data_IF_467652495077
#
_entry.id   IF_467652495077
#
_cell.length_a   1.000
_cell.length_b   1.000
_cell.length_c   1.000
_cell.angle_alpha   90.00
_cell.angle_beta   90.00
_cell.angle_gamma   90.00
#
_symmetry.space_group_name_H-M   'P 1'
#
loop_
_entity.id
_entity.type
_entity.pdbx_description
1 polymer ?
#
# COMPACT_ATOMS: atom_id res chain seq x y z
N UNK A 1 23.84 2.76 -3.36
CA UNK A 1 22.89 1.22 -2.94
C UNK A 1 21.10 1.76 -3.04
N UNK A 2 20.26 1.08 -3.88
CA UNK A 2 18.84 1.47 -3.57
C UNK A 2 17.95 1.16 -2.56
N UNK A 3 17.42 1.69 -2.13
CA UNK A 3 16.63 1.30 -1.03
C UNK A 3 15.56 0.40 -1.14
N UNK A 4 15.03 -0.45 -0.74
CA UNK A 4 13.58 -1.19 -0.65
C UNK A 4 12.65 -0.26 -1.58
N UNK A 5 12.51 1.13 -1.11
CA UNK A 5 11.71 1.70 -0.87
C UNK A 5 11.36 2.70 -2.12
N UNK A 6 12.92 3.08 -2.16
CA UNK A 6 13.05 3.42 -3.67
C UNK A 6 12.43 2.68 -4.50
N UNK A 7 13.01 1.42 -4.60
CA UNK A 7 12.69 0.55 -5.96
C UNK A 7 11.56 0.23 -5.85
N UNK A 8 10.23 0.37 -4.90
CA UNK A 8 9.05 0.48 -4.88
C UNK A 8 8.43 1.77 -6.03
N UNK A 9 8.90 2.82 -4.60
CA UNK A 9 8.77 3.95 -5.27
C UNK A 9 8.70 4.26 -7.16
N UNK A 10 10.05 4.29 -8.10
CA UNK A 10 11.03 3.93 -8.99
C UNK A 10 9.46 3.03 -9.97
N UNK A 11 9.36 1.60 -9.37
CA UNK A 11 8.20 1.08 -9.92
C UNK A 11 6.94 1.40 -10.01
N UNK A 12 6.62 2.56 -9.49
CA UNK A 12 5.32 3.18 -9.38
C UNK A 12 5.31 4.20 -10.65
N UNK A 13 6.61 4.98 -10.32
CA UNK A 13 6.62 5.94 -11.18
C UNK A 13 7.00 5.33 -12.93
N UNK A 14 7.33 3.84 -13.13
CA UNK A 14 7.68 3.12 -14.23
C UNK A 14 6.69 2.97 -14.83
N UNK A 15 5.39 2.77 -13.57
CA UNK A 15 4.13 2.06 -14.51
C UNK A 15 3.24 3.52 -14.54
N UNK A 16 3.36 4.45 -14.62
CA UNK A 16 2.64 5.99 -14.78
C UNK A 16 1.76 5.74 -13.61
N UNK A 17 2.34 5.86 -12.51
CA UNK A 17 1.21 5.85 -11.46
C UNK A 17 1.93 6.89 -10.80
N UNK A 18 1.53 8.29 -10.64
CA UNK A 18 1.35 9.95 -11.04
C UNK A 18 1.24 10.22 -9.56
N UNK A 19 0.22 9.70 -8.42
CA UNK A 19 -0.54 9.69 -7.37
C UNK A 19 -0.52 8.39 -6.63
N UNK A 20 -0.38 8.84 -5.61
CA UNK A 20 -0.54 7.95 -4.30
C UNK A 20 -1.59 8.64 -2.93
N UNK A 21 -2.35 7.84 -2.60
CA UNK A 21 -3.48 8.41 -1.15
C UNK A 21 -3.10 7.44 -0.35
N UNK A 22 -2.56 8.46 0.77
CA UNK A 22 -2.31 7.31 2.18
C UNK A 22 -2.12 8.28 3.42
N UNK A 23 -2.02 7.24 4.13
CA UNK A 23 -1.68 8.14 5.58
C UNK A 23 -0.31 7.54 6.89
N UNK A 24 0.64 8.41 6.80
CA UNK A 24 1.72 7.59 7.85
C UNK A 24 1.42 7.43 8.60
N UNK A 25 2.37 5.96 8.86
CA UNK A 25 2.57 5.35 10.21
C UNK A 25 4.37 4.48 9.95
N UNK A 26 4.39 4.00 11.41
CA UNK A 26 5.62 3.05 11.82
C UNK A 26 6.66 2.10 10.13
N UNK A 27 5.54 1.65 10.35
CA UNK A 27 6.25 0.70 9.36
C UNK A 27 6.04 1.17 7.86
N UNK A 28 6.00 2.26 7.63
CA UNK A 28 5.92 2.76 6.25
C UNK A 28 6.85 3.88 5.86
N UNK A 29 7.85 3.55 6.98
CA UNK A 29 8.80 5.47 6.94
C UNK A 29 9.34 5.43 5.95
N UNK A 30 10.35 4.33 5.59
CA UNK A 30 11.40 3.97 4.63
C UNK A 30 10.30 4.51 3.23
N UNK A 31 9.89 3.82 3.05
CA UNK A 31 8.65 4.48 1.88
C UNK A 31 8.35 5.91 1.78
N UNK A 32 7.89 6.85 2.79
CA UNK A 32 7.40 7.86 2.98
C UNK A 32 8.92 8.15 2.53
N UNK A 33 10.19 7.92 3.51
CA UNK A 33 11.16 8.76 3.06
C UNK A 33 11.74 8.74 1.38
N UNK A 34 11.09 8.00 0.96
CA UNK A 34 11.84 7.55 -0.45
C UNK A 34 10.47 7.97 -1.69
N UNK A 35 9.26 8.55 -0.75
CA UNK A 35 8.83 9.85 -1.51
C UNK A 35 9.25 10.93 -1.34
N UNK A 36 9.74 11.23 -0.47
CA UNK A 36 9.76 12.62 -0.26
C UNK A 36 11.08 13.09 -1.16
N UNK A 37 12.02 11.82 -1.29
CA UNK A 37 12.92 12.11 -1.79
C UNK A 37 13.17 12.37 -3.53
N UNK A 38 12.14 12.46 -4.01
CA UNK A 38 11.75 12.53 -5.57
C UNK A 38 10.31 13.27 -5.90
N UNK A 39 10.06 13.65 -6.77
CA UNK A 39 9.08 14.78 -7.44
C UNK A 39 8.21 14.16 -8.65
N UNK A 40 7.76 12.64 -8.97
CA UNK A 40 7.19 11.93 -9.85
C UNK A 40 6.69 11.93 -9.53
N UNK A 41 5.87 11.21 -8.10
CA UNK A 41 5.04 10.63 -7.50
C UNK A 41 4.25 11.24 -6.38
N UNK A 42 3.44 11.68 -6.47
CA UNK A 42 2.63 13.04 -5.45
C UNK A 42 2.33 11.89 -4.54
N UNK A 43 1.86 12.50 -3.49
CA UNK A 43 1.48 11.90 -2.20
C UNK A 43 0.37 12.98 -1.74
N UNK A 44 -0.99 12.41 -1.43
CA UNK A 44 -2.21 12.70 -1.03
C UNK A 44 -2.25 12.31 0.69
N UNK A 45 -1.82 13.36 1.16
CA UNK A 45 -2.48 13.01 2.78
C UNK A 45 -3.64 13.37 2.84
N UNK A 46 -4.19 12.04 3.62
CA UNK A 46 -5.62 12.06 4.04
C UNK A 46 -5.76 11.88 5.51
N UNK A 47 -6.75 11.72 6.40
CA UNK A 47 -7.19 12.01 7.53
C UNK A 47 -7.43 10.10 8.46
N UNK A 48 -7.31 9.19 7.48
CA UNK A 48 -8.12 8.40 7.57
C UNK A 48 -7.66 7.23 6.46
N UNK A 49 -7.34 6.10 6.62
CA UNK A 49 -6.90 5.13 5.53
C UNK A 49 -7.73 4.62 4.58
N UNK A 50 -8.79 4.33 5.34
CA UNK A 50 -10.69 3.99 4.49
C UNK A 50 -10.73 5.25 3.59
N UNK A 51 -10.35 6.83 3.83
CA UNK A 51 -10.17 7.52 3.25
C UNK A 51 -9.43 7.56 2.11
N UNK A 52 -8.17 7.25 2.14
CA UNK A 52 -6.87 6.86 0.85
C UNK A 52 -7.43 6.01 0.28
N UNK A 53 -8.16 4.80 0.32
CA UNK A 53 -8.62 3.56 -0.38
C UNK A 53 -9.76 3.87 -1.03
N UNK A 54 -10.67 4.70 -0.42
CA UNK A 54 -11.99 5.31 -1.17
C UNK A 54 -11.26 6.53 -2.28
N UNK A 55 -10.61 7.20 -1.95
CA UNK A 55 -9.70 8.41 -3.08
C UNK A 55 -9.22 7.62 -4.03
N UNK A 56 -8.32 6.13 -3.54
CA UNK A 56 -7.73 5.40 -4.60
C UNK A 56 -8.69 5.10 -5.63
N UNK A 57 -9.78 4.48 -5.39
CA UNK A 57 -10.76 3.95 -5.88
C UNK A 57 -11.66 4.93 -7.36
N UNK A 58 -12.22 6.26 -6.16
CA UNK A 58 -13.02 7.08 -7.21
C UNK A 58 -11.74 7.86 -8.04
N UNK A 59 -10.51 7.46 -7.91
CA UNK A 59 -9.56 7.94 -8.67
C UNK A 59 -9.51 7.02 -9.78
N UNK A 60 -9.97 5.90 -9.78
CA UNK A 60 -9.45 5.06 -10.56
C UNK A 60 -10.45 4.81 -11.76
N UNK A 61 -12.18 5.03 -10.89
CA UNK A 61 -13.16 5.59 -11.76
C UNK A 61 -13.58 6.69 -12.36
N UNK A 62 -12.75 7.94 -11.96
CA UNK A 62 -12.79 8.75 -13.15
C UNK A 62 -12.09 8.68 -13.96
N UNK A 63 -10.91 7.99 -13.97
CA UNK A 63 -9.81 8.28 -14.93
C UNK A 63 -9.59 7.11 -15.48
N UNK A 64 -10.05 6.28 -15.21
CA UNK A 64 -9.84 4.56 -16.41
C UNK A 64 -8.22 4.00 -15.31
N UNK A 65 -7.29 5.17 -14.90
CA UNK A 65 -6.42 4.38 -14.27
C UNK A 65 -6.11 3.40 -12.83
N UNK A 66 -5.15 3.33 -12.42
CA UNK A 66 -5.21 2.25 -11.31
C UNK A 66 -5.12 2.93 -10.13
N UNK A 67 -6.13 2.86 -9.42
CA UNK A 67 -5.79 3.85 -7.83
C UNK A 67 -4.89 3.11 -7.17
N UNK A 68 -4.00 4.28 -6.28
CA UNK A 68 -3.09 3.40 -5.58
C UNK A 68 -3.08 4.13 -3.98
N UNK A 69 -3.26 3.29 -3.14
CA UNK A 69 -3.16 3.81 -1.62
C UNK A 69 -2.19 3.20 -0.71
N UNK A 70 -1.33 4.06 -0.10
CA UNK A 70 -0.17 3.47 1.11
C UNK A 70 -1.02 3.90 1.94
N UNK A 71 -0.75 2.62 2.98
CA UNK A 71 -1.30 2.84 4.47
C UNK A 71 0.23 1.52 5.29
N UNK A 72 -0.14 2.26 6.80
CA UNK A 72 0.76 1.59 7.73
C UNK A 72 0.52 -0.08 7.87
N UNK A 73 1.01 -0.43 8.66
CA UNK A 73 0.77 -1.92 9.04
C UNK A 73 -0.17 -1.87 10.25
N UNK A 74 -1.20 -3.34 10.71
CA UNK A 74 -1.90 -3.57 11.78
C UNK A 74 -2.78 -2.05 11.41
N UNK A 75 -3.52 -1.50 12.72
CA UNK A 75 -4.60 -0.45 12.18
C UNK A 75 -4.94 -0.11 11.13
N UNK A 76 -3.45 0.22 10.24
CA UNK A 76 -3.63 1.49 9.23
C UNK A 76 -4.08 0.02 8.20
N UNK A 77 -3.91 -0.65 8.03
CA UNK A 77 -4.40 -1.98 7.06
C UNK A 77 -5.62 -2.26 7.47
N UNK A 78 -5.85 -2.37 8.70
CA UNK A 78 -7.63 -3.12 8.82
C UNK A 78 -8.76 -1.82 8.17
N UNK A 79 -7.39 -0.51 8.91
CA UNK A 79 -8.86 0.70 8.19
C UNK A 79 -8.84 0.69 6.48
N UNK A 80 -8.01 0.14 5.91
CA UNK A 80 -8.63 -0.10 4.66
C UNK A 80 -9.04 -1.07 3.74
N UNK A 81 -9.62 -2.18 4.71
CA UNK A 81 -10.95 -3.18 4.07
C UNK A 81 -11.45 -2.74 3.78
N UNK A 82 -12.55 -1.53 4.13
CA UNK A 82 -13.85 -1.10 3.89
C UNK A 82 -13.74 -0.76 2.20
N UNK A 83 -12.91 0.25 1.83
CA UNK A 83 -12.45 0.24 0.61
C UNK A 83 -11.86 -0.21 -0.51
N UNK A 84 -11.15 -1.76 0.00
CA UNK A 84 -10.28 -2.83 -0.77
C UNK A 84 -12.20 -3.53 -1.21
N UNK A 85 -12.53 -4.29 0.11
CA UNK A 85 -13.79 -5.07 -0.17
C UNK A 85 -14.73 -3.71 -1.68
N UNK A 86 -14.98 -2.78 -1.63
CA UNK A 86 -15.83 -1.77 -2.47
C UNK A 86 -15.17 -1.83 -3.68
N UNK A 87 -14.17 -1.53 -3.56
CA UNK A 87 -13.48 -1.81 -5.07
C UNK A 87 -13.45 -3.25 -6.08
N UNK A 88 -12.96 -4.40 -4.44
CA UNK A 88 -13.55 -5.56 -5.57
C UNK A 88 -14.63 -5.84 -5.73
N UNK A 89 -15.62 -5.70 -5.07
CA UNK A 89 -17.14 -5.94 -5.75
C UNK A 89 -17.68 -5.00 -6.83
N UNK A 90 -16.82 -3.85 -7.01
CA UNK A 90 -17.24 -3.58 -8.43
C UNK A 90 -15.82 -3.36 -9.54
N UNK A 91 -15.20 -4.03 -9.24
CA UNK A 91 -14.12 -4.85 -10.32
C UNK A 91 -12.96 -3.24 -10.65
N UNK A 92 -12.74 -2.35 -9.99
CA UNK A 92 -12.09 -1.32 -9.73
C UNK A 92 -10.73 -1.62 -9.91
N UNK A 93 -10.32 -1.11 -10.24
CA UNK A 93 -8.25 -1.74 -10.35
C UNK A 93 -7.72 -0.47 -9.51
N UNK A 94 -7.28 -1.43 -8.41
CA UNK A 94 -6.59 -0.71 -7.17
C UNK A 94 -5.13 -1.59 -6.32
N UNK A 95 -4.57 -0.96 -6.40
CA UNK A 95 -3.35 -1.46 -5.73
C UNK A 95 -3.15 -0.82 -4.00
N UNK A 96 -3.49 -1.47 -3.32
CA UNK A 96 -3.19 -1.53 -1.62
C UNK A 96 -1.81 -1.55 -1.05
N UNK A 97 -0.92 -0.52 -0.95
CA UNK A 97 0.64 -0.95 -0.58
C UNK A 97 0.46 -1.29 1.26
N UNK A 98 0.35 -2.08 1.98
CA UNK A 98 0.27 -1.73 3.05
C UNK A 98 1.92 -2.07 4.51
N UNK A 99 2.45 -1.52 5.15
CA UNK A 99 3.31 -1.93 5.84
C UNK A 99 2.99 -3.12 6.55
N UNK A 100 4.02 -3.62 7.08
CA UNK A 100 3.93 -4.79 7.97
C UNK A 100 4.99 -4.78 9.13
N UNK A 101 5.00 -5.28 9.92
CA UNK A 101 6.14 -5.55 11.20
C UNK A 101 6.84 -6.56 10.83
N UNK A 102 8.53 -6.48 10.91
CA UNK A 102 9.35 -6.90 10.37
C UNK A 102 9.26 -8.48 10.35
N UNK A 103 9.92 -8.95 9.44
CA UNK A 103 9.44 -10.56 9.35
C UNK A 103 9.29 -11.71 10.69
N UNK A 104 10.80 -11.50 11.17
CA UNK A 104 10.69 -12.60 12.60
C UNK A 104 9.51 -11.95 13.37
N UNK A 105 8.81 -10.63 13.52
CA UNK A 105 8.04 -10.32 14.46
C UNK A 105 6.52 -10.87 14.00
N UNK A 106 6.34 -11.36 12.58
CA UNK A 106 4.75 -11.90 12.06
C UNK A 106 4.87 -12.84 13.19
N UNK A 107 3.48 -13.03 13.78
CA UNK A 107 2.92 -13.91 14.34
C UNK A 107 2.80 -13.60 15.67
N UNK A 108 4.04 -12.67 16.49
CA UNK A 108 4.37 -12.45 17.75
C UNK A 108 3.30 -11.57 18.33
N UNK A 109 1.78 -11.20 18.08
CA UNK A 109 1.35 -9.88 18.36
C UNK A 109 1.66 -9.39 19.06
N UNK A 110 2.75 -8.44 17.79
CA UNK A 110 3.71 -7.59 17.95
C UNK A 110 3.11 -6.13 17.94
N UNK A 111 3.18 -5.07 18.22
CA UNK A 111 2.86 -3.20 17.99
C UNK A 111 2.30 -3.02 16.52
N UNK A 112 1.00 -3.32 16.70
CA UNK A 112 0.22 -2.32 15.39
C UNK A 112 0.87 -3.77 14.16
N UNK A 113 0.52 -4.92 14.40
CA UNK A 113 0.81 -6.59 13.78
C UNK A 113 -1.33 -6.77 13.58
N UNK A 114 -1.20 -6.91 12.35
CA UNK A 114 -2.32 -7.66 12.11
C UNK A 114 -2.15 -8.98 10.90
N UNK A 115 -3.24 -9.69 10.86
CA UNK A 115 -2.53 -10.69 9.90
C UNK A 115 -3.62 -10.36 8.79
N UNK A 116 -2.90 -9.61 7.63
CA UNK A 116 -3.75 -9.05 6.59
C UNK A 116 -4.09 -10.11 5.50
N UNK A 117 -3.05 -10.83 5.50
CA UNK A 117 -3.15 -11.79 4.78
C UNK A 117 -4.56 -12.59 4.74
N UNK A 118 -4.69 -12.80 6.22
CA UNK A 118 -6.21 -13.61 6.33
C UNK A 118 -7.21 -12.93 5.95
N UNK A 119 -7.36 -11.59 6.73
CA UNK A 119 -8.21 -10.70 6.75
C UNK A 119 -8.85 -10.15 5.03
N UNK A 120 -7.79 -9.93 4.37
CA UNK A 120 -7.79 -9.75 3.00
C UNK A 120 -8.59 -10.50 1.80
N UNK A 121 -8.04 -11.54 1.85
CA UNK A 121 -7.90 -12.95 1.12
C UNK A 121 -9.31 -12.68 0.50
N UNK A 122 -10.73 -12.97 0.66
CA UNK A 122 -11.82 -13.13 0.26
C UNK A 122 -12.30 -11.97 -0.65
N UNK A 123 -11.27 -10.75 -0.50
CA UNK A 123 -11.46 -9.87 -0.77
C UNK A 123 -10.69 -9.16 -1.73
N UNK A 124 -9.88 -9.58 -2.33
CA UNK A 124 -8.68 -9.45 -3.11
C UNK A 124 -8.07 -10.03 -4.27
N UNK A 125 -7.71 -9.58 -5.34
CA UNK A 125 -7.48 -10.41 -6.59
C UNK A 125 -6.26 -11.59 -6.30
N UNK A 126 -5.38 -10.51 -5.94
CA UNK A 126 -3.85 -10.75 -5.35
C UNK A 126 -3.54 -10.59 -4.51
N UNK A 127 -2.34 -11.07 -3.65
CA UNK A 127 -2.25 -10.86 -2.08
C UNK A 127 -0.69 -11.29 -2.16
N UNK A 128 0.28 -10.61 -2.07
CA UNK A 128 1.35 -10.48 -1.90
C UNK A 128 2.37 -10.12 -0.43
N UNK A 129 3.15 -11.09 0.21
CA UNK A 129 3.81 -10.72 1.24
C UNK A 129 5.50 -10.31 0.42
N UNK A 130 5.84 -9.01 0.09
CA UNK A 130 6.65 -9.02 -0.20
C UNK A 130 8.42 -7.93 1.41
N UNK A 131 9.33 -8.40 1.00
CA UNK A 131 10.47 -7.67 1.47
C UNK A 131 10.97 -6.60 0.89
N UNK A 132 10.84 -5.51 1.36
CA UNK A 132 11.20 -4.50 0.46
C UNK A 132 12.96 -4.26 0.68
N UNK A 133 13.82 -4.93 1.54
CA UNK A 133 15.08 -5.26 1.47
C UNK A 133 15.86 -6.50 1.05
N UNK A 134 14.89 -7.36 0.46
CA UNK A 134 15.31 -8.05 -0.23
C UNK A 134 15.15 -7.94 -1.91
N UNK A 135 16.56 -8.49 -2.69
CA UNK A 135 16.33 -8.49 -3.79
C UNK A 135 15.55 -9.66 -4.42
N UNK A 136 14.60 -9.30 -5.16
CA UNK A 136 13.12 -9.65 -5.91
C UNK A 136 13.42 -11.12 -6.05
N UNK A 137 12.93 -12.68 -5.19
CA UNK A 137 13.21 -13.95 -5.73
C UNK A 137 12.91 -14.03 -7.66
N UNK A 138 14.00 -14.30 -8.20
CA UNK A 138 13.73 -14.30 -9.92
C UNK A 138 13.08 -15.77 -9.34
N UNK A 139 11.37 -15.68 -9.89
CA UNK A 139 10.89 -16.39 -10.32
C UNK A 139 11.05 -17.59 -11.81
#
# INVERSE_FOLDING_TARGET
>A
MTSGGEALIRALSDEKIDIIFGYPGGAALHIYDAIYQQDKVQHILVRHEQAAVHAADGFARATGKTGVALVTSGPGATNAITGIATAYMDSIPLVVISGQVASHLIGTDAFQETDMIGISRPIVKHLSLIHISEPTRRI
#
